data_IF_601840946091
#
_entry.id   IF_601840946091
#
_cell.length_a   1.000
_cell.length_b   1.000
_cell.length_c   1.000
_cell.angle_alpha   90.00
_cell.angle_beta   90.00
_cell.angle_gamma   90.00
#
_symmetry.space_group_name_H-M   'P 1'
#
loop_
_entity.id
_entity.type
_entity.pdbx_description
1 polymer ?
#
# COMPACT_ATOMS: atom_id res chain seq x y z
N UNK A 1 0.77 17.32 -15.97
CA UNK A 1 0.02 16.42 -16.37
C UNK A 1 0.02 15.36 -15.87
N UNK A 2 -0.36 14.02 -14.97
CA UNK A 2 -0.33 13.08 -14.32
C UNK A 2 -0.94 12.42 -15.84
N UNK A 3 0.11 11.30 -15.63
CA UNK A 3 0.22 10.17 -16.73
C UNK A 3 -0.84 8.92 -16.34
N UNK A 4 -1.41 8.50 -16.12
CA UNK A 4 -2.03 7.39 -15.65
C UNK A 4 -1.73 6.36 -15.70
N UNK A 5 -1.39 5.63 -17.22
CA UNK A 5 -1.03 4.58 -17.52
C UNK A 5 0.69 4.46 -16.61
N UNK A 6 1.41 5.53 -16.88
CA UNK A 6 2.88 5.44 -15.85
C UNK A 6 2.77 5.40 -14.39
N UNK A 7 1.70 5.46 -13.79
CA UNK A 7 1.59 6.26 -12.73
C UNK A 7 1.15 4.69 -11.98
N UNK A 8 -0.02 3.93 -12.70
CA UNK A 8 -0.58 2.85 -12.43
C UNK A 8 0.75 1.66 -12.92
N UNK A 9 1.57 1.44 -13.62
CA UNK A 9 2.89 1.09 -13.88
C UNK A 9 3.59 0.97 -12.58
N UNK A 10 4.02 2.46 -12.51
CA UNK A 10 5.24 2.20 -11.03
C UNK A 10 3.98 1.48 -9.72
N UNK A 11 3.01 2.09 -9.88
CA UNK A 11 2.52 1.52 -8.55
C UNK A 11 2.45 -0.09 -8.28
N UNK A 12 2.13 -0.80 -10.13
CA UNK A 12 2.03 -2.17 -9.64
C UNK A 12 3.19 -3.12 -9.30
N UNK A 13 4.32 -2.09 -9.96
CA UNK A 13 5.48 -2.60 -10.11
C UNK A 13 6.20 -2.73 -8.43
N UNK A 14 5.56 -1.65 -7.53
CA UNK A 14 6.21 -1.54 -6.35
C UNK A 14 5.62 -2.29 -5.53
N UNK A 15 3.92 -2.85 -6.08
CA UNK A 15 3.49 -3.78 -5.28
C UNK A 15 4.11 -5.23 -5.29
N UNK A 16 4.50 -5.11 -6.98
CA UNK A 16 5.20 -6.28 -6.79
C UNK A 16 6.38 -6.62 -6.21
N UNK A 17 7.47 -5.73 -6.13
CA UNK A 17 8.55 -6.05 -5.47
C UNK A 17 8.07 -6.16 -3.96
N UNK A 18 7.07 -5.15 -3.45
CA UNK A 18 7.22 -5.48 -1.69
C UNK A 18 6.11 -7.01 -1.45
N UNK A 19 5.76 -7.53 -2.38
CA UNK A 19 4.89 -8.86 -2.39
C UNK A 19 5.93 -9.87 -2.75
N UNK A 20 6.77 -9.71 -3.46
CA UNK A 20 7.98 -10.54 -3.67
C UNK A 20 8.95 -10.61 -2.65
N UNK A 21 9.04 -9.75 -1.41
CA UNK A 21 9.78 -9.71 -0.76
C UNK A 21 9.71 -10.47 0.51
N UNK A 22 9.37 -11.92 0.70
CA UNK A 22 9.53 -13.20 1.31
C UNK A 22 8.92 -12.40 2.97
N UNK A 23 10.72 -11.65 3.20
CA UNK A 23 10.63 -10.57 4.78
C UNK A 23 9.66 -10.10 5.08
N UNK A 24 8.58 -9.26 4.03
CA UNK A 24 7.66 -8.43 4.82
C UNK A 24 6.25 -8.78 4.14
N UNK A 25 6.65 -9.42 3.35
CA UNK A 25 5.00 -9.75 2.58
C UNK A 25 3.40 -10.27 3.06
N UNK A 26 4.46 -11.00 4.08
CA UNK A 26 2.94 -11.42 5.35
C UNK A 26 3.02 -10.55 6.42
N UNK A 27 3.48 -9.31 6.46
CA UNK A 27 3.86 -8.45 7.26
C UNK A 27 2.32 -7.16 7.13
N UNK A 28 2.21 -6.78 5.81
CA UNK A 28 1.69 -6.22 5.21
C UNK A 28 0.40 -6.12 4.34
N UNK A 29 -0.96 -5.59 4.65
CA UNK A 29 -2.16 -5.75 4.05
C UNK A 29 -2.51 -4.61 3.05
N UNK A 30 -2.41 -5.30 1.86
CA UNK A 30 -2.62 -4.28 0.81
C UNK A 30 -4.77 -3.63 0.72
N UNK A 31 -4.61 -2.54 0.82
CA UNK A 31 -5.64 -1.64 1.23
C UNK A 31 -6.29 -0.30 0.43
N UNK A 32 -7.18 0.13 0.58
CA UNK A 32 -7.53 1.54 0.47
C UNK A 32 -8.04 1.66 -2.02
N UNK A 33 -8.39 2.62 -1.89
CA UNK A 33 -8.31 2.75 -2.96
C UNK A 33 -7.96 2.24 -4.11
N UNK A 34 -6.69 2.32 -3.84
CA UNK A 34 -6.00 1.50 -5.64
C UNK A 34 -6.12 0.10 -5.32
N UNK A 35 -6.06 -0.77 -3.94
CA UNK A 35 -6.68 -2.31 -3.70
C UNK A 35 -7.78 -2.27 -4.47
N UNK A 36 -9.10 -1.39 -4.12
CA UNK A 36 -10.30 -1.34 -4.90
C UNK A 36 -10.06 -1.36 -6.45
N UNK A 37 -9.37 -0.43 -6.57
CA UNK A 37 -9.60 -0.40 -8.19
C UNK A 37 -8.83 -1.57 -9.08
N UNK A 38 -7.56 -2.05 -8.39
CA UNK A 38 -7.44 -3.31 -8.88
C UNK A 38 -7.63 -4.45 -9.14
N UNK A 39 -8.22 -5.03 -7.86
CA UNK A 39 -8.89 -6.00 -7.83
C UNK A 39 -10.08 -5.90 -8.07
N UNK A 40 -11.22 -4.97 -7.64
CA UNK A 40 -12.48 -4.89 -7.57
C UNK A 40 -13.10 -3.85 -8.20
N UNK A 41 -12.67 -3.65 -9.68
CA UNK A 41 -13.37 -2.85 -10.42
C UNK A 41 -13.85 -1.70 -9.40
N UNK A 42 -13.24 -0.70 -9.06
CA UNK A 42 -13.43 0.77 -8.80
C UNK A 42 -13.27 1.56 -10.14
N UNK A 43 -14.18 2.35 -10.42
CA UNK A 43 -14.70 2.57 -11.75
C UNK A 43 -13.43 4.16 -11.53
N UNK A 44 -13.27 4.70 -10.01
CA UNK A 44 -12.24 5.91 -9.57
C UNK A 44 -10.59 5.45 -9.71
N UNK A 45 -10.25 6.18 -10.84
CA UNK A 45 -8.66 6.03 -10.65
C UNK A 45 -8.61 6.43 -9.15
N UNK A 46 -7.06 5.54 -8.75
CA UNK A 46 -6.49 5.68 -7.18
C UNK A 46 -5.21 5.91 -7.67
N UNK A 47 -4.58 7.20 -6.76
CA UNK A 47 -3.31 7.31 -7.12
C UNK A 47 -2.03 6.84 -5.81
N UNK A 48 -2.44 6.51 -4.71
CA UNK A 48 -1.71 6.47 -3.46
C UNK A 48 -1.56 4.91 -3.11
N UNK A 49 -1.08 4.11 -2.41
CA UNK A 49 -0.61 2.73 -1.99
C UNK A 49 -0.99 2.92 -0.49
N UNK A 50 -2.09 2.27 -0.03
CA UNK A 50 -2.13 1.88 1.16
C UNK A 50 -2.23 0.98 1.76
N UNK A 51 -1.71 0.30 2.94
CA UNK A 51 -1.24 -0.75 4.19
C UNK A 51 -1.90 -0.80 5.13
N UNK A 52 -1.81 -1.76 5.78
CA UNK A 52 -2.35 -2.20 7.21
C UNK A 52 -0.48 -3.01 7.33
N UNK A 53 0.02 -2.50 8.60
CA UNK A 53 0.61 -3.66 9.65
C UNK A 53 0.11 -4.47 10.06
N UNK A 54 0.53 -5.70 9.58
CA UNK A 54 -0.31 -7.05 10.60
C UNK A 54 0.64 -7.36 11.99
N UNK A 55 1.24 -6.97 12.28
CA UNK A 55 1.92 -7.04 13.70
C UNK A 55 2.26 -6.07 14.34
N UNK A 56 2.12 -6.48 15.86
CA UNK A 56 1.83 -5.54 16.93
C UNK A 56 3.57 -5.35 16.96
N UNK A 57 4.66 -6.04 16.92
CA UNK A 57 5.86 -5.84 16.87
C UNK A 57 6.79 -4.88 16.93
N UNK A 58 7.71 -3.35 17.36
CA UNK A 58 8.05 -2.53 17.24
C UNK A 58 8.82 -2.91 16.23
N UNK A 59 9.69 -3.35 16.33
CA UNK A 59 11.04 -4.23 15.61
C UNK A 59 10.67 -4.50 14.13
N UNK A 60 8.95 -4.87 14.10
CA UNK A 60 8.92 -4.91 12.81
C UNK A 60 8.06 -3.63 11.65
N UNK A 61 7.90 -2.78 12.68
CA UNK A 61 7.64 -1.40 12.20
C UNK A 61 8.91 -0.74 11.36
N UNK A 62 10.07 -0.85 12.40
CA UNK A 62 11.05 -0.54 11.72
C UNK A 62 11.89 -1.08 10.30
N UNK A 63 11.67 -2.34 10.59
CA UNK A 63 11.88 -3.48 9.53
C UNK A 63 11.56 -2.86 8.29
N UNK A 64 9.87 -3.09 8.21
CA UNK A 64 9.12 -2.69 6.77
C UNK A 64 9.55 -1.60 6.45
N UNK A 65 9.68 -0.15 7.67
CA UNK A 65 9.87 1.04 7.00
C UNK A 65 11.61 0.80 6.10
N UNK A 66 12.36 0.22 6.81
CA UNK A 66 13.50 0.17 5.99
C UNK A 66 13.46 -0.72 4.52
N UNK A 67 12.76 -1.40 4.77
CA UNK A 67 12.35 -2.58 3.24
C UNK A 67 11.86 -1.55 2.02
N UNK A 68 10.73 -1.19 2.44
CA UNK A 68 9.94 0.00 1.72
C UNK A 68 10.43 0.98 1.37
N UNK A 69 11.47 1.81 2.15
CA UNK A 69 12.67 2.70 1.48
C UNK A 69 13.40 2.17 0.44
N UNK A 70 14.15 1.19 0.49
CA UNK A 70 14.81 0.45 0.02
C UNK A 70 14.17 0.24 -1.77
N UNK A 71 13.33 -0.15 -1.41
CA UNK A 71 12.59 -0.64 -2.97
C UNK A 71 11.64 0.36 -3.27
N UNK A 72 11.45 1.79 -2.76
CA UNK A 72 11.02 2.65 -3.52
C UNK A 72 12.26 3.92 -4.07
N UNK A 73 12.99 3.80 -2.95
CA UNK A 73 14.66 4.30 -4.14
C UNK A 73 14.88 3.78 -5.21
N UNK A 74 14.52 2.37 -5.83
CA UNK A 74 14.69 2.33 -7.04
C UNK A 74 14.06 3.00 -8.46
N UNK A 75 12.87 3.26 -8.01
CA UNK A 75 11.43 4.11 -8.63
C UNK A 75 11.88 5.68 -8.66
N UNK A 76 12.74 6.25 -7.65
CA UNK A 76 12.75 7.45 -7.81
C UNK A 76 13.60 8.48 -6.75
N UNK A 77 13.12 9.63 -6.63
CA UNK A 77 13.35 10.16 -5.38
C UNK A 77 12.24 10.03 -4.03
N UNK A 78 12.64 9.92 -3.14
CA UNK A 78 12.21 9.70 -1.65
C UNK A 78 12.04 11.07 -1.21
N UNK A 79 11.02 11.74 -1.19
CA UNK A 79 11.20 13.09 -0.98
C UNK A 79 10.80 13.72 0.70
N UNK A 80 10.16 12.43 1.38
CA UNK A 80 9.70 12.79 2.41
C UNK A 80 9.43 11.42 3.28
N UNK A 81 9.50 11.30 4.24
CA UNK A 81 9.56 9.58 4.96
C UNK A 81 9.35 9.81 6.66
N UNK A 82 8.68 9.43 6.90
CA UNK A 82 8.72 9.09 8.76
C UNK A 82 7.75 8.01 9.47
N UNK A 83 8.24 7.56 9.99
CA UNK A 83 7.44 6.65 11.26
C UNK A 83 6.74 7.67 12.17
N UNK A 84 5.70 8.15 12.36
CA UNK A 84 5.11 8.92 13.86
C UNK A 84 4.02 8.03 14.12
N UNK A 85 3.98 7.33 15.54
CA UNK A 85 2.88 6.63 16.14
C UNK A 85 2.20 5.55 15.79
N UNK A 86 1.19 5.49 14.81
CA UNK A 86 0.33 4.45 13.89
C UNK A 86 0.74 4.75 12.55
N UNK A 87 2.01 5.52 11.80
CA UNK A 87 1.89 5.83 10.10
C UNK A 87 3.03 5.38 10.24
N UNK A 88 3.69 4.85 9.07
CA UNK A 88 4.60 4.59 8.26
C UNK A 88 4.05 5.38 6.91
N UNK A 89 5.23 6.75 6.61
CA UNK A 89 4.74 7.39 5.48
C UNK A 89 6.16 7.61 4.52
N UNK A 90 5.78 7.60 3.13
CA UNK A 90 6.64 7.82 1.83
C UNK A 90 6.12 8.67 1.25
N UNK A 91 6.85 9.56 0.72
CA UNK A 91 5.61 10.19 -0.46
C UNK A 91 7.45 10.45 -1.31
N UNK A 92 7.33 9.44 -2.99
CA UNK A 92 8.00 9.30 -3.36
C UNK A 92 7.29 10.05 -5.14
N UNK A 93 8.46 10.56 -5.61
CA UNK A 93 8.33 11.34 -6.60
C UNK A 93 9.56 10.53 -7.88
N UNK A 94 8.85 10.15 -8.76
CA UNK A 94 9.19 9.01 -9.79
C UNK A 94 9.45 9.74 -11.37
N UNK A 95 9.66 11.02 -11.19
CA UNK A 95 9.53 11.74 -12.39
C UNK A 95 9.71 13.37 -11.93
N UNK A 96 8.57 14.41 -12.93
CA UNK A 96 8.61 15.49 -12.65
C UNK A 96 7.59 15.46 -11.00
N UNK A 97 8.04 17.11 -11.40
CA UNK A 97 6.28 17.56 -9.67
C UNK A 97 5.36 16.77 -9.96
N UNK A 98 4.48 16.65 -10.92
CA UNK A 98 3.41 15.81 -10.96
C UNK A 98 2.93 14.27 -10.57
N UNK A 99 4.50 13.78 -10.61
CA UNK A 99 4.39 11.95 -10.67
C UNK A 99 4.75 11.75 -9.42
N UNK A 100 3.91 11.77 -8.23
CA UNK A 100 4.71 11.41 -6.95
C UNK A 100 3.49 10.44 -6.70
N UNK A 101 3.64 9.28 -5.70
CA UNK A 101 3.03 8.12 -5.05
C UNK A 101 3.37 8.46 -3.32
N UNK A 102 2.05 8.91 -2.47
CA UNK A 102 2.17 8.45 -1.13
C UNK A 102 2.25 6.67 -0.86
N UNK A 103 2.75 6.35 -0.05
CA UNK A 103 2.62 5.16 0.38
C UNK A 103 2.68 4.96 1.88
N UNK A 104 1.54 4.36 2.65
CA UNK A 104 1.11 4.32 4.17
C UNK A 104 0.76 3.45 4.60
N UNK A 105 1.57 3.12 5.47
CA UNK A 105 1.38 1.68 6.18
C UNK A 105 0.59 1.98 7.94
N UNK A 106 -0.77 1.56 8.39
CA UNK A 106 -0.87 2.37 9.44
C UNK A 106 -0.78 0.68 10.27
N UNK A 107 0.26 1.19 11.35
CA UNK A 107 0.54 0.42 12.34
C UNK A 107 -0.51 0.40 13.40
N UNK A 108 -1.55 -0.57 13.02
CA UNK A 108 -2.87 -0.42 14.54
C UNK A 108 -2.06 -1.57 15.42
N UNK A 109 -2.69 -0.96 16.81
CA UNK A 109 -2.94 -2.11 17.71
C UNK A 109 -4.04 -3.05 16.98
N UNK A 110 -3.43 -4.40 16.61
CA UNK A 110 -4.59 -5.75 16.46
C UNK A 110 -5.30 -5.89 17.11
N UNK A 111 -6.51 -5.63 16.63
CA UNK A 111 -7.47 -6.17 17.35
C UNK A 111 -7.79 -7.28 16.70
N UNK A 112 -8.11 -8.54 17.58
CA UNK A 112 -8.33 -10.21 17.05
C UNK A 112 -8.99 -10.07 15.93
N UNK A 113 -8.78 -10.76 15.12
CA UNK A 113 -9.09 -10.94 13.56
C UNK A 113 -8.73 -10.03 12.93
N UNK A 114 -8.06 -9.01 12.96
CA UNK A 114 -7.61 -8.53 11.87
C UNK A 114 -7.39 -9.16 10.33
N UNK A 115 -6.23 -10.26 10.27
CA UNK A 115 -6.37 -10.75 9.34
C UNK A 115 -6.97 -11.47 8.50
N UNK A 116 -8.65 -11.94 9.07
CA UNK A 116 -9.55 -12.06 8.16
C UNK A 116 -10.27 -11.04 7.56
N UNK A 117 -9.91 -9.80 7.55
CA UNK A 117 -9.97 -8.76 6.29
C UNK A 117 -9.38 -9.06 5.32
N UNK A 118 -8.13 -9.74 5.05
CA UNK A 118 -7.78 -10.03 3.83
C UNK A 118 -7.59 -11.30 3.57
N UNK A 119 -7.27 -11.64 1.98
CA UNK A 119 -7.06 -12.76 1.11
C UNK A 119 -6.00 -12.43 0.14
N UNK A 120 -6.00 -13.68 0.20
CA UNK A 120 -4.93 -13.89 -1.56
C UNK A 120 -5.67 -13.46 -2.68
N UNK A 121 -4.92 -12.81 -3.06
CA UNK A 121 -5.03 -11.82 -4.58
C UNK A 121 -3.77 -12.17 -5.72
N UNK A 122 -3.50 -12.81 -6.94
CA UNK A 122 -2.73 -12.41 -7.50
C UNK A 122 -2.74 -11.17 -8.68
N UNK A 123 -1.62 -10.68 -8.76
CA UNK A 123 -1.66 -9.51 -9.84
C UNK A 123 0.08 -9.44 -10.54
N UNK A 124 0.00 -9.50 -11.39
CA UNK A 124 1.56 -9.96 -12.28
C UNK A 124 2.40 -11.25 -11.76
N UNK A 125 1.56 -12.17 -11.72
CA UNK A 125 1.80 -13.33 -11.34
C UNK A 125 2.28 -14.06 -9.52
N UNK A 126 2.21 -12.74 -9.10
CA UNK A 126 2.79 -12.62 -7.30
C UNK A 126 1.89 -12.21 -6.62
N UNK A 127 1.18 -13.21 -5.72
CA UNK A 127 0.60 -13.22 -4.89
C UNK A 127 0.23 -12.21 -3.48
N UNK A 128 -0.78 -11.51 -3.11
CA UNK A 128 -0.42 -10.51 -2.28
C UNK A 128 -1.48 -10.37 -1.42
N UNK A 129 -1.08 -10.24 -0.07
CA UNK A 129 -2.67 -10.47 0.75
C UNK A 129 -3.32 -8.90 0.85
N UNK A 130 -4.14 -8.99 0.26
CA UNK A 130 -5.46 -7.80 -0.25
C UNK A 130 -6.73 -7.96 0.77
N UNK A 131 -7.27 -6.92 1.20
CA UNK A 131 -8.43 -6.24 1.30
C UNK A 131 -9.22 -7.09 0.80
N UNK A 132 -10.14 -7.49 1.44
CA UNK A 132 -11.21 -8.49 1.27
C UNK A 132 -12.39 -7.27 0.58
N UNK A 133 -13.58 -7.30 -0.63
CA UNK A 133 -14.27 -6.16 -0.86
C UNK A 133 -15.24 -5.83 -0.14
N UNK A 134 -15.76 -6.49 1.26
CA UNK A 134 -16.51 -6.26 2.07
C UNK A 134 -15.74 -4.99 2.84
N UNK A 135 -14.92 -5.47 3.13
CA UNK A 135 -14.13 -4.27 4.02
C UNK A 135 -13.70 -3.01 2.95
N UNK A 136 -13.21 -3.26 2.02
CA UNK A 136 -12.79 -2.32 1.24
C UNK A 136 -13.83 -1.15 0.94
N UNK A 137 -15.33 -1.69 0.42
CA UNK A 137 -16.15 -1.04 0.32
C UNK A 137 -17.16 -0.27 1.20
N UNK A 138 -17.10 -0.93 2.70
CA UNK A 138 -17.35 0.43 3.56
C UNK A 138 -16.24 0.70 4.05
N UNK A 139 -14.90 0.80 3.84
CA UNK A 139 -14.14 2.11 3.99
C UNK A 139 -14.10 3.05 2.73
N UNK A 140 -14.20 2.81 1.88
CA UNK A 140 -14.70 3.58 0.39
C UNK A 140 -15.95 4.25 0.85
N UNK A 141 -16.86 3.72 0.99
CA UNK A 141 -17.82 3.94 1.03
C UNK A 141 -18.07 5.60 2.16
N UNK A 142 -17.62 5.08 3.38
CA UNK A 142 -17.40 6.35 4.52
C UNK A 142 -16.42 7.40 4.28
N UNK A 143 -15.72 7.55 3.04
CA UNK A 143 -14.97 8.26 2.38
C UNK A 143 -15.46 9.30 0.96
N UNK A 144 -16.54 9.04 0.64
CA UNK A 144 -17.18 9.13 -0.21
C UNK A 144 -18.75 9.81 0.38
N UNK A 145 -19.10 9.22 1.41
CA UNK A 145 -20.27 9.94 1.70
C UNK A 145 -19.57 11.17 2.44
N UNK A 146 -21.01 12.58 2.06
CA UNK A 146 -20.24 13.84 2.64
C UNK A 146 -20.77 13.92 4.02
#
# INVERSE_FOLDING_TARGET
MLNKEKHQLIMGRILRDMYSDTSISSLIGFKGGTCAYFFYSLPRFSVDLDFDLLSADGAAQKFVYEKIGGILAKYGEVKDNYIKRNTIFFLLSYGDADHNIKVEVNVRILTPGIKKHYEIKEYLGISMLAARAHSLLVAVGRQVEP
#
